data_IF_441120780822
#
_entry.id   IF_441120780822
#
_cell.length_a   1.000
_cell.length_b   1.000
_cell.length_c   1.000
_cell.angle_alpha   90.00
_cell.angle_beta   90.00
_cell.angle_gamma   90.00
#
_symmetry.space_group_name_H-M   'P 1'
#
loop_
_entity.id
_entity.type
_entity.pdbx_description
1 polymer ?
#
# COMPACT_ATOMS: atom_id res chain seq x y z
N UNK A 1 -6.84 -0.55 -17.26
CA UNK A 1 -6.77 -2.03 -16.67
C UNK A 1 -5.60 -2.25 -15.83
N UNK A 2 -5.10 -2.49 -14.97
CA UNK A 2 -4.18 -2.82 -13.87
C UNK A 2 -3.73 -3.72 -13.70
N UNK A 3 -2.29 -4.30 -13.90
CA UNK A 3 -1.96 -5.80 -13.30
C UNK A 3 -1.33 -5.16 -11.97
N UNK A 4 -1.79 -5.83 -11.02
CA UNK A 4 -1.40 -5.69 -9.23
C UNK A 4 -1.06 -6.90 -8.49
N UNK A 5 0.29 -7.28 -8.20
CA UNK A 5 1.13 -7.88 -7.89
C UNK A 5 1.33 -8.16 -6.40
N UNK A 6 0.98 -9.36 -5.91
CA UNK A 6 1.11 -9.65 -3.93
C UNK A 6 1.68 -10.90 -4.11
N UNK A 7 2.21 -10.99 -3.10
CA UNK A 7 2.58 -12.12 -2.09
C UNK A 7 1.69 -12.73 -0.95
N UNK A 8 0.59 -12.12 -0.40
CA UNK A 8 -0.45 -12.58 -0.06
C UNK A 8 -1.64 -13.30 -0.83
N UNK A 9 -1.12 -14.60 -0.65
CA UNK A 9 -1.93 -15.83 -1.76
C UNK A 9 -3.40 -15.53 -1.40
N UNK A 10 -4.04 -15.45 -0.17
CA UNK A 10 -5.51 -15.36 0.42
C UNK A 10 -5.92 -14.16 -0.39
N UNK A 11 -5.25 -13.51 0.12
CA UNK A 11 -6.13 -11.78 -0.69
C UNK A 11 -6.09 -11.75 -2.07
N UNK A 12 -4.80 -12.28 -2.88
CA UNK A 12 -4.59 -12.41 -4.05
C UNK A 12 -5.82 -13.40 -4.59
N UNK A 13 -5.92 -14.62 -4.34
CA UNK A 13 -6.73 -15.38 -5.05
C UNK A 13 -8.00 -15.39 -4.53
N UNK A 14 -8.87 -14.40 -3.27
CA UNK A 14 -9.54 -13.75 -2.62
C UNK A 14 -10.45 -12.86 -3.63
N UNK A 15 -9.50 -11.74 -4.38
CA UNK A 15 -10.29 -10.44 -4.98
C UNK A 15 -10.15 -11.48 -6.43
N UNK A 16 -9.15 -12.76 -6.92
CA UNK A 16 -9.59 -13.32 -8.54
C UNK A 16 -11.07 -13.76 -8.03
N UNK A 17 -11.52 -14.37 -6.91
CA UNK A 17 -13.32 -15.10 -6.55
C UNK A 17 -13.66 -13.82 -6.44
N UNK A 18 -13.77 -12.75 -6.18
CA UNK A 18 -14.33 -11.49 -5.44
C UNK A 18 -14.84 -11.73 -4.22
N UNK A 19 -14.17 -12.59 -3.64
CA UNK A 19 -14.68 -13.36 -2.22
C UNK A 19 -13.05 -13.72 -1.09
N UNK A 20 -13.50 -13.33 0.02
CA UNK A 20 -12.56 -14.27 1.06
C UNK A 20 -13.53 -14.70 2.07
N UNK A 21 -13.29 -15.77 3.11
CA UNK A 21 -13.53 -16.07 4.31
C UNK A 21 -13.71 -14.79 5.54
N UNK A 22 -13.22 -14.59 5.00
CA UNK A 22 -12.50 -12.81 6.32
C UNK A 22 -13.73 -11.64 5.78
N UNK A 23 -15.14 -11.42 6.52
CA UNK A 23 -15.62 -10.13 6.05
C UNK A 23 -15.33 -8.99 6.29
N UNK A 24 -14.27 -8.75 6.87
CA UNK A 24 -13.61 -7.40 6.63
C UNK A 24 -12.75 -7.26 5.65
N UNK A 25 -12.12 -8.16 4.97
CA UNK A 25 -11.38 -8.12 3.44
C UNK A 25 -12.35 -8.19 1.82
N UNK A 26 -14.07 -8.72 2.51
CA UNK A 26 -14.95 -8.34 1.43
C UNK A 26 -15.02 -7.11 1.81
N UNK A 27 -15.54 -6.05 2.57
CA UNK A 27 -15.74 -5.09 2.41
C UNK A 27 -15.08 -3.96 1.60
N UNK A 28 -13.39 -4.55 2.26
CA UNK A 28 -12.41 -3.55 1.56
C UNK A 28 -12.20 -3.94 -0.17
N UNK A 29 -12.94 -5.45 -0.58
CA UNK A 29 -12.83 -5.68 -2.12
C UNK A 29 -14.37 -4.93 -2.52
N UNK A 30 -15.35 -4.50 -2.12
CA UNK A 30 -16.49 -4.49 -2.36
C UNK A 30 -16.02 -2.68 -2.94
N UNK A 31 -15.65 -2.13 -1.57
CA UNK A 31 -15.11 -0.64 -1.53
C UNK A 31 -14.13 -0.53 -2.89
N UNK A 32 -13.11 -1.18 -2.87
CA UNK A 32 -12.31 -0.87 -4.07
C UNK A 32 -13.01 -1.37 -5.64
N UNK A 33 -14.03 -2.59 -6.12
CA UNK A 33 -14.39 -2.24 -6.69
C UNK A 33 -15.21 -1.14 -7.25
N UNK A 34 -15.95 -1.03 -6.36
CA UNK A 34 -16.81 0.25 -6.67
C UNK A 34 -15.88 1.37 -6.99
N UNK A 35 -14.79 2.08 -6.91
CA UNK A 35 -13.93 2.70 -7.34
C UNK A 35 -13.56 2.72 -8.46
N UNK A 36 -12.82 1.63 -8.92
CA UNK A 36 -12.85 0.97 -9.89
C UNK A 36 -13.52 1.07 -10.56
N UNK A 37 -14.74 0.54 -10.62
CA UNK A 37 -16.24 0.73 -11.63
C UNK A 37 -16.56 2.65 -11.92
N UNK A 38 -16.77 2.96 -10.79
CA UNK A 38 -16.80 4.71 -10.98
C UNK A 38 -15.89 5.08 -12.10
N UNK A 39 -14.54 4.52 -11.55
CA UNK A 39 -13.33 5.07 -12.74
C UNK A 39 -13.22 4.37 -14.30
N UNK A 40 -13.76 3.46 -14.47
CA UNK A 40 -14.20 2.79 -15.68
C UNK A 40 -12.49 2.02 -15.33
N UNK A 41 -12.54 1.26 -14.62
CA UNK A 41 -10.77 0.77 -14.39
C UNK A 41 -11.37 -0.46 -14.19
N UNK A 42 -10.58 -1.75 -14.18
CA UNK A 42 -10.30 -2.92 -14.04
C UNK A 42 -8.64 -3.07 -13.15
N UNK A 43 -8.56 -3.88 -12.02
CA UNK A 43 -7.58 -4.09 -11.92
C UNK A 43 -7.43 -6.08 -11.42
N UNK A 44 -6.38 -6.14 -12.17
CA UNK A 44 -5.69 -8.17 -12.30
C UNK A 44 -5.05 -8.51 -11.75
N UNK A 45 -5.18 -8.92 -10.39
CA UNK A 45 -4.20 -9.79 -9.03
C UNK A 45 -3.47 -11.03 -9.51
N UNK A 46 -2.40 -11.17 -9.40
CA UNK A 46 -1.06 -12.05 -9.76
C UNK A 46 -0.30 -12.18 -8.53
N UNK A 47 -0.05 -13.04 -8.29
CA UNK A 47 0.81 -13.97 -6.92
C UNK A 47 2.01 -13.99 -7.58
N UNK A 48 2.83 -13.49 -6.75
CA UNK A 48 4.23 -13.34 -6.50
C UNK A 48 5.10 -13.97 -5.00
N UNK A 49 6.14 -14.74 -5.27
CA UNK A 49 7.05 -14.85 -3.59
C UNK A 49 6.91 -13.60 -3.32
N UNK A 50 7.76 -13.74 -2.21
CA UNK A 50 7.91 -12.48 -1.11
C UNK A 50 9.34 -12.07 -1.15
N UNK A 51 9.83 -13.02 -1.87
CA UNK A 51 11.09 -12.52 -2.49
C UNK A 51 11.42 -11.93 -3.59
N UNK A 52 10.25 -12.18 -4.69
CA UNK A 52 10.33 -11.36 -5.53
C UNK A 52 9.29 -9.74 -5.81
N UNK A 53 8.85 -9.94 -4.89
CA UNK A 53 7.98 -8.40 -4.52
C UNK A 53 8.59 -7.29 -3.81
N UNK A 54 8.45 -6.60 -4.42
CA UNK A 54 9.68 -5.37 -4.95
C UNK A 54 9.39 -4.02 -3.23
N UNK A 55 7.90 -4.68 -2.86
CA UNK A 55 7.21 -3.90 -1.82
C UNK A 55 7.58 -4.38 -0.72
N UNK A 56 8.13 -5.27 -0.66
CA UNK A 56 8.42 -6.07 0.95
C UNK A 56 9.28 -5.26 1.54
N UNK A 57 10.44 -5.16 0.97
CA UNK A 57 11.52 -4.50 1.30
C UNK A 57 11.21 -3.25 2.43
N UNK A 58 10.76 -2.01 1.17
CA UNK A 58 9.98 -1.03 1.85
C UNK A 58 8.79 -0.96 2.90
N UNK A 59 7.68 -2.03 2.89
CA UNK A 59 7.17 -2.22 4.15
C UNK A 59 7.06 -2.52 4.86
N UNK A 60 8.63 -3.00 5.40
CA UNK A 60 9.36 -3.15 6.52
C UNK A 60 10.35 -2.15 6.78
N UNK A 61 9.87 -0.66 6.33
CA UNK A 61 11.00 0.07 6.39
C UNK A 61 12.54 0.53 5.60
N UNK A 62 12.26 -0.61 4.76
CA UNK A 62 13.86 -0.40 3.91
C UNK A 62 13.63 0.16 2.68
N UNK A 63 14.45 1.42 2.92
CA UNK A 63 13.46 2.49 1.72
C UNK A 63 14.66 2.61 0.79
N UNK A 64 14.69 2.39 -0.51
CA UNK A 64 15.46 2.82 -1.10
C UNK A 64 16.38 4.33 -1.49
N UNK A 65 17.61 4.79 -2.04
CA UNK A 65 17.66 5.89 -2.14
C UNK A 65 17.19 7.11 -1.90
N UNK A 66 17.12 8.30 -1.20
CA UNK A 66 15.77 9.42 -1.11
C UNK A 66 15.73 9.70 -2.50
N UNK A 67 16.37 10.04 -4.06
CA UNK A 67 16.56 10.36 -4.94
C UNK A 67 15.06 9.65 -5.70
N UNK A 68 15.15 8.59 -5.46
CA UNK A 68 13.92 7.27 -5.89
C UNK A 68 12.45 6.97 -5.02
N UNK A 69 12.91 8.32 -3.82
CA UNK A 69 11.56 8.58 -3.03
C UNK A 69 10.56 9.56 -3.88
N UNK A 70 9.58 9.58 -3.56
CA UNK A 70 8.85 10.63 -3.75
C UNK A 70 8.99 12.63 -3.34
N UNK A 71 8.70 13.53 -3.48
CA UNK A 71 9.29 14.12 -3.72
C UNK A 71 8.53 14.46 -2.20
N UNK A 72 9.07 15.53 -1.33
CA UNK A 72 8.26 15.78 0.16
C UNK A 72 7.11 16.22 0.08
N UNK A 73 6.30 16.10 0.61
CA UNK A 73 4.96 16.30 0.66
C UNK A 73 4.77 17.66 1.37
N UNK A 74 4.34 19.05 1.20
CA UNK A 74 3.70 20.16 1.70
C UNK A 74 2.67 19.28 2.64
N UNK A 75 3.23 19.88 4.13
CA UNK A 75 2.42 19.58 5.49
C UNK A 75 2.23 20.68 5.86
N UNK A 76 0.33 20.65 5.67
CA UNK A 76 0.14 21.60 6.18
C UNK A 76 0.63 22.85 8.16
N UNK A 77 0.17 23.26 8.24
CA UNK A 77 1.02 24.14 9.22
C UNK A 77 0.30 23.67 10.71
N UNK A 78 -0.91 23.60 10.59
CA UNK A 78 -1.90 22.63 11.40
C UNK A 78 -2.09 21.27 11.77
N UNK A 79 -1.29 20.90 10.74
CA UNK A 79 -1.22 19.16 10.76
C UNK A 79 1.02 19.02 11.46
N UNK A 80 1.16 20.42 11.27
CA UNK A 80 2.96 19.79 11.78
C UNK A 80 3.16 18.94 13.28
N UNK A 81 2.37 19.86 14.34
CA UNK A 81 2.24 19.75 15.74
C UNK A 81 2.32 17.49 16.12
N UNK A 82 1.77 17.17 14.83
CA UNK A 82 0.88 15.32 15.09
C UNK A 82 1.61 14.86 13.82
N UNK A 83 2.87 15.22 13.43
CA UNK A 83 3.61 14.60 12.46
C UNK A 83 5.15 15.15 12.85
N UNK A 84 5.87 13.77 13.17
CA UNK A 84 7.30 13.88 13.39
C UNK A 84 7.98 13.65 12.12
N UNK A 85 8.97 14.05 11.43
CA UNK A 85 9.92 13.47 10.54
C UNK A 85 10.60 12.53 10.97
N UNK A 86 10.70 10.85 10.66
CA UNK A 86 10.84 9.64 10.74
C UNK A 86 12.39 10.01 10.46
N UNK A 87 12.96 10.47 9.28
CA UNK A 87 14.19 10.60 8.76
C UNK A 87 15.00 11.55 9.69
N UNK A 88 14.30 12.71 9.79
CA UNK A 88 15.03 13.91 11.19
C UNK A 88 16.23 12.88 12.22
N UNK A 89 17.16 13.59 12.24
CA UNK A 89 18.64 12.90 13.33
C UNK A 89 17.75 13.12 14.30
N UNK A 90 17.88 11.84 15.35
CA UNK A 90 17.09 11.16 16.59
C UNK A 90 17.91 12.41 17.72
N UNK A 91 16.94 13.64 17.99
CA UNK A 91 17.09 14.53 19.58
C UNK A 91 17.58 13.69 20.51
N UNK A 92 18.36 13.71 21.21
CA UNK A 92 18.66 13.06 22.56
C UNK A 92 17.58 13.36 23.72
N UNK A 93 16.22 13.80 23.32
CA UNK A 93 15.62 13.80 24.45
C UNK A 93 14.01 13.04 24.20
N UNK A 94 14.17 11.71 23.54
CA UNK A 94 13.63 10.70 23.91
C UNK A 94 14.09 9.54 25.03
#
# INVERSE_FOLDING_TARGET
HFKVFGDNRVVVEGWRNARSKNPATNLVFRRIHTLLAKSACTAHTRYVSTSSNPADESSRGHYPLNHLLLPPVDIPCELTRFIVDFDAPRTQAE
#
